data_IF_788780749595
#
_entry.id   IF_788780749595
#
_cell.length_a   1.000
_cell.length_b   1.000
_cell.length_c   1.000
_cell.angle_alpha   90.00
_cell.angle_beta   90.00
_cell.angle_gamma   90.00
#
_symmetry.space_group_name_H-M   'P 1'
#
loop_
_entity.id
_entity.type
_entity.pdbx_description
1 polymer ?
#
# COMPACT_ATOMS: atom_id res chain seq x y z
N UNK A 1 6.11 2.22 20.85
CA UNK A 1 4.70 1.90 20.07
C UNK A 1 4.75 1.45 18.59
N UNK A 2 4.35 0.15 18.68
CA UNK A 2 4.54 -0.09 16.88
C UNK A 2 3.62 0.23 16.10
N UNK A 3 4.22 0.50 14.81
CA UNK A 3 3.11 1.42 13.84
C UNK A 3 1.87 0.43 13.47
N UNK A 4 0.74 0.70 13.37
CA UNK A 4 -0.45 0.13 13.34
C UNK A 4 -0.53 -0.43 11.79
N UNK A 5 0.21 0.54 11.08
CA UNK A 5 0.17 0.36 9.16
C UNK A 5 0.79 -1.05 9.13
N UNK A 6 2.03 -1.00 9.89
CA UNK A 6 2.91 -1.34 9.73
C UNK A 6 2.62 -3.42 9.96
N UNK A 7 1.82 -3.00 11.54
CA UNK A 7 1.12 -4.12 12.12
C UNK A 7 -0.07 -5.09 10.80
N UNK A 8 -1.16 -4.34 10.54
CA UNK A 8 -1.99 -4.58 9.68
C UNK A 8 -1.39 -5.07 8.32
N UNK A 9 -0.12 -4.69 7.52
CA UNK A 9 0.15 -4.70 6.43
C UNK A 9 0.75 -5.84 6.79
N UNK A 10 1.66 -6.23 7.79
CA UNK A 10 2.15 -7.57 7.85
C UNK A 10 1.24 -8.62 7.40
N UNK A 11 0.03 -8.17 8.62
CA UNK A 11 -1.07 -9.65 8.66
C UNK A 11 -1.94 -9.72 7.20
N UNK A 12 -1.68 -8.74 7.10
CA UNK A 12 -2.09 -8.68 5.13
C UNK A 12 -1.34 -9.25 4.10
N UNK A 13 -0.15 -9.30 4.40
CA UNK A 13 0.99 -9.74 3.12
C UNK A 13 0.87 -11.20 3.98
N UNK A 14 0.91 -11.97 5.51
CA UNK A 14 0.58 -13.41 5.42
C UNK A 14 -0.51 -13.98 5.38
N UNK A 15 -1.52 -13.29 5.30
CA UNK A 15 -2.86 -13.76 5.38
C UNK A 15 -3.80 -13.54 3.92
N UNK A 16 -3.75 -12.50 3.39
CA UNK A 16 -4.39 -12.01 2.55
C UNK A 16 -5.95 -11.63 2.82
N UNK A 17 -6.26 -11.37 4.00
CA UNK A 17 -7.54 -10.93 4.67
C UNK A 17 -7.64 -9.52 3.95
N UNK A 18 -8.59 -8.79 3.88
CA UNK A 18 -8.75 -7.36 3.70
C UNK A 18 -9.31 -6.64 4.82
N UNK A 19 -10.23 -7.53 6.00
CA UNK A 19 -10.74 -6.85 7.06
C UNK A 19 -10.45 -7.03 8.57
N UNK A 20 -9.11 -7.03 8.30
CA UNK A 20 -8.24 -7.07 9.36
C UNK A 20 -7.80 -5.46 10.12
N UNK A 21 -8.54 -4.15 9.74
CA UNK A 21 -8.21 -3.08 10.37
C UNK A 21 -9.63 -3.39 11.80
N UNK A 22 -10.56 -3.60 11.05
CA UNK A 22 -11.44 -4.29 12.34
C UNK A 22 -10.92 -5.58 12.96
N UNK A 23 -10.38 -6.42 12.96
CA UNK A 23 -10.07 -7.48 13.64
C UNK A 23 -8.75 -6.75 14.51
N UNK A 24 -8.02 -5.94 14.35
CA UNK A 24 -7.14 -5.97 15.13
C UNK A 24 -6.65 -4.60 15.39
N UNK A 25 -7.63 -3.30 15.30
CA UNK A 25 -7.73 -2.18 15.79
C UNK A 25 -8.25 -1.98 16.64
N UNK A 26 -9.47 -2.83 16.72
CA UNK A 26 -10.68 -2.15 17.97
C UNK A 26 -11.26 -0.90 17.60
N UNK A 27 -11.48 -0.85 15.98
CA UNK A 27 -12.04 0.61 15.90
C UNK A 27 -11.43 1.46 15.24
N UNK A 28 -10.15 1.81 15.70
CA UNK A 28 -9.07 2.43 14.96
C UNK A 28 -9.33 2.55 14.06
N UNK A 29 -9.18 3.81 12.89
CA UNK A 29 -9.13 3.49 11.37
C UNK A 29 -7.39 3.79 10.88
N UNK A 30 -6.69 3.06 10.25
CA UNK A 30 -5.65 3.09 9.25
C UNK A 30 -5.66 3.93 8.85
N UNK A 31 -4.80 4.88 8.63
CA UNK A 31 -4.47 6.10 7.62
C UNK A 31 -3.57 5.50 6.15
N UNK A 32 -2.80 4.68 6.42
CA UNK A 32 -1.57 4.19 5.16
C UNK A 32 -2.95 3.81 3.97
N UNK A 33 -3.89 3.16 3.72
CA UNK A 33 -4.42 2.53 2.73
C UNK A 33 -5.04 4.12 2.36
N UNK A 34 -5.66 4.89 3.23
CA UNK A 34 -6.45 5.70 2.73
C UNK A 34 -5.25 6.76 1.89
N UNK A 35 -4.39 7.49 2.82
CA UNK A 35 -3.56 8.09 2.27
C UNK A 35 -2.98 7.35 0.72
N UNK A 36 -2.55 6.57 1.03
CA UNK A 36 -2.27 5.90 -0.49
C UNK A 36 -3.29 5.74 -1.57
N UNK A 37 -4.59 5.72 -1.22
CA UNK A 37 -5.45 6.31 -2.07
C UNK A 37 -5.89 7.64 -2.88
N UNK A 38 -5.56 8.76 -1.74
CA UNK A 38 -4.84 10.11 -2.00
C UNK A 38 -4.06 10.45 -2.78
N UNK A 39 -3.13 9.68 -2.63
CA UNK A 39 -1.52 9.58 -3.39
C UNK A 39 -2.16 8.94 -5.08
N UNK A 40 -2.40 8.40 -5.19
CA UNK A 40 -2.84 7.82 -6.45
C UNK A 40 -3.67 8.43 -7.04
N UNK A 41 -4.66 8.84 -6.79
CA UNK A 41 -5.48 9.97 -6.90
C UNK A 41 -4.24 11.39 -8.19
N UNK A 42 -3.97 11.61 -7.04
CA UNK A 42 -3.34 13.07 -7.17
C UNK A 42 -2.26 12.88 -8.33
N UNK A 43 -1.41 11.53 -8.31
CA UNK A 43 -0.42 10.87 -9.54
C UNK A 43 -1.28 11.03 -10.36
N UNK A 44 -2.12 10.23 -10.32
CA UNK A 44 -3.27 10.04 -11.67
C UNK A 44 -3.48 11.39 -12.54
N UNK A 45 -4.14 12.55 -11.92
CA UNK A 45 -4.45 13.70 -12.23
C UNK A 45 -3.23 14.35 -12.65
N UNK A 46 -1.91 14.27 -12.05
CA UNK A 46 -0.74 14.91 -12.81
C UNK A 46 0.35 14.27 -13.58
N UNK A 47 -0.67 13.21 -14.35
CA UNK A 47 0.06 12.20 -15.08
C UNK A 47 1.11 11.73 -14.63
N UNK A 48 1.88 11.41 -13.28
CA UNK A 48 2.83 10.85 -12.94
C UNK A 48 3.29 9.80 -12.25
N UNK A 49 2.20 8.74 -12.69
CA UNK A 49 2.14 7.33 -11.92
C UNK A 49 3.01 6.64 -12.26
N UNK A 50 3.79 6.73 -13.43
CA UNK A 50 5.08 6.25 -13.97
C UNK A 50 6.43 6.32 -13.28
N UNK A 51 6.12 7.25 -12.78
CA UNK A 51 7.63 8.34 -12.02
C UNK A 51 7.53 7.59 -10.47
N UNK A 52 6.16 7.15 -9.87
CA UNK A 52 6.60 6.75 -8.45
C UNK A 52 5.44 5.34 -8.41
N UNK A 53 6.49 4.29 -8.33
CA UNK A 53 5.69 3.41 -9.23
C UNK A 53 5.69 2.38 -7.66
N UNK A 54 6.26 3.17 -6.28
CA UNK A 54 5.85 2.31 -5.27
C UNK A 54 5.08 2.62 -4.87
N UNK A 55 4.52 4.31 -4.16
CA UNK A 55 3.32 4.64 -4.36
C UNK A 55 2.28 3.74 -4.87
N UNK A 56 2.02 3.45 -6.33
CA UNK A 56 1.21 3.21 -6.94
C UNK A 56 1.35 1.15 -6.52
N UNK A 57 2.19 0.91 -6.60
CA UNK A 57 1.86 -0.87 -5.88
C UNK A 57 1.27 -0.74 -4.77
N UNK A 58 1.42 -0.08 -3.87
CA UNK A 58 0.95 0.18 -2.57
C UNK A 58 -0.96 0.46 -2.54
N UNK A 59 -1.00 1.21 -3.25
CA UNK A 59 -2.57 1.58 -3.94
C UNK A 59 -3.30 0.09 -4.47
N UNK A 60 -2.43 -0.31 -5.16
CA UNK A 60 -3.08 -1.34 -6.38
C UNK A 60 -3.01 -3.21 -5.16
N UNK A 61 -2.25 -3.06 -4.41
CA UNK A 61 -2.50 -4.06 -3.38
C UNK A 61 -3.36 -3.63 -2.59
N UNK A 62 -3.42 -2.66 -2.17
CA UNK A 62 -4.97 -2.74 -0.83
C UNK A 62 -6.37 -2.32 -1.71
N UNK A 63 -6.26 -2.17 -2.73
CA UNK A 63 -7.29 -1.45 -3.54
C UNK A 63 -7.66 -2.18 -4.69
N UNK A 64 -6.88 -2.40 -5.67
CA UNK A 64 -7.15 -3.39 -7.19
C UNK A 64 -6.64 -5.06 -6.70
N UNK A 65 -6.39 -5.46 -6.21
CA UNK A 65 -5.97 -6.82 -5.73
C UNK A 65 -4.74 -7.32 -5.88
N UNK A 66 -3.98 -6.67 -6.24
CA UNK A 66 -2.49 -6.79 -6.74
C UNK A 66 -2.02 -7.77 -5.85
N UNK A 67 -1.25 -8.81 -6.48
CA UNK A 67 -0.46 -9.70 -4.96
C UNK A 67 0.41 -8.78 -4.66
N UNK A 68 0.96 -9.20 -2.90
CA UNK A 68 1.77 -8.31 -2.05
C UNK A 68 2.89 -8.21 -3.23
N UNK A 69 3.48 -9.81 -3.82
CA UNK A 69 4.68 -10.04 -4.19
C UNK A 69 5.73 -8.85 -5.20
N UNK A 70 4.20 -8.12 -5.85
CA UNK A 70 5.01 -7.14 -6.88
C UNK A 70 5.34 -5.81 -6.24
N UNK A 71 5.53 -5.76 -4.89
CA UNK A 71 6.08 -4.98 -4.10
C UNK A 71 7.53 -4.72 -4.44
N UNK A 72 7.59 -6.25 -4.29
CA UNK A 72 9.54 -6.80 -4.71
C UNK A 72 10.12 -6.46 -6.27
N UNK A 73 9.00 -6.99 -7.24
CA UNK A 73 9.20 -6.68 -8.41
C UNK A 73 9.58 -5.64 -9.00
N UNK A 74 8.89 -4.52 -8.18
CA UNK A 74 9.04 -2.79 -7.95
C UNK A 74 10.02 -2.37 -7.73
N UNK A 75 10.51 -2.66 -6.14
CA UNK A 75 11.67 -2.31 -5.34
C UNK A 75 13.26 -2.97 -6.40
N UNK A 76 12.98 -3.98 -7.04
CA UNK A 76 14.02 -4.94 -7.95
C UNK A 76 14.37 -3.70 -9.08
N UNK A 77 13.32 -3.20 -9.56
CA UNK A 77 13.38 -2.27 -10.71
C UNK A 77 13.66 -0.81 -10.66
N UNK A 78 14.03 -0.42 -9.41
CA UNK A 78 13.58 1.01 -9.14
C UNK A 78 15.04 1.51 -9.13
N UNK A 79 15.42 2.87 -10.43
CA UNK A 79 16.78 2.68 -10.13
C UNK A 79 17.61 3.22 -8.93
N UNK A 80 18.58 3.42 -8.95
CA UNK A 80 19.64 3.26 -7.45
C UNK A 80 19.06 5.04 -7.19
N UNK A 81 19.33 6.02 -8.36
CA UNK A 81 18.92 7.35 -8.10
C UNK A 81 17.61 7.79 -9.07
N UNK A 82 17.02 8.66 -8.35
CA UNK A 82 16.15 10.04 -8.63
C UNK A 82 17.52 11.60 -8.36
#
# INVERSE_FOLDING_TARGET
>A
MEDANRRVAEAFAKTGKTRLEQEMLNGQKLQGPATSAEVYHILKQKGLVDKFPLFVAVYQICFEGKPVQEMISCLQRHPEHL
#
